data_IF_565287759493
#
_entry.id   IF_565287759493
#
_cell.length_a   1.000
_cell.length_b   1.000
_cell.length_c   1.000
_cell.angle_alpha   90.00
_cell.angle_beta   90.00
_cell.angle_gamma   90.00
#
_symmetry.space_group_name_H-M   'P 1'
#
loop_
_entity.id
_entity.type
_entity.pdbx_description
1 polymer ?
#
# COMPACT_ATOMS: atom_id res chain seq x y z
N UNK A 1 -26.43 3.67 15.11
CA UNK A 1 -25.58 2.64 16.27
C UNK A 1 -24.15 3.69 16.10
N UNK A 2 -23.43 4.02 17.05
CA UNK A 2 -22.34 4.37 17.47
C UNK A 2 -21.44 3.20 16.85
N UNK A 3 -20.75 3.82 15.64
CA UNK A 3 -19.50 2.83 15.48
C UNK A 3 -18.10 3.00 16.31
N UNK A 4 -17.32 3.10 16.88
CA UNK A 4 -16.84 2.91 17.68
C UNK A 4 -15.35 3.20 17.20
N UNK A 5 -14.70 4.39 17.32
CA UNK A 5 -13.41 4.40 16.35
C UNK A 5 -13.28 4.21 15.18
N UNK A 6 -14.47 4.47 14.18
CA UNK A 6 -15.08 4.69 13.06
C UNK A 6 -14.12 5.60 12.10
N UNK A 7 -14.36 5.80 11.04
CA UNK A 7 -13.82 7.18 10.48
C UNK A 7 -14.01 8.57 10.52
N UNK A 8 -15.53 9.03 11.17
CA UNK A 8 -15.86 9.82 11.55
C UNK A 8 -16.08 10.23 12.90
N UNK A 9 -15.36 9.53 13.78
CA UNK A 9 -14.95 9.22 15.24
C UNK A 9 -14.05 10.01 15.54
N UNK A 10 -13.86 10.73 16.54
CA UNK A 10 -13.10 11.12 17.49
C UNK A 10 -11.93 10.18 18.08
N UNK A 11 -11.56 9.55 17.61
CA UNK A 11 -10.57 8.23 17.87
C UNK A 11 -9.02 9.04 17.71
N UNK A 12 -8.33 8.84 19.01
CA UNK A 12 -7.20 9.90 19.06
C UNK A 12 -6.00 8.71 18.47
N UNK A 13 -6.08 7.32 18.51
CA UNK A 13 -5.18 6.34 17.92
C UNK A 13 -5.69 6.50 16.09
N UNK A 14 -6.99 6.34 15.95
CA UNK A 14 -6.90 6.72 14.62
C UNK A 14 -6.40 7.92 13.86
N UNK A 15 -6.80 9.29 14.27
CA UNK A 15 -6.42 10.31 13.78
C UNK A 15 -4.93 10.52 14.05
N UNK A 16 -3.87 9.89 15.40
CA UNK A 16 -2.47 9.44 14.81
C UNK A 16 -1.62 8.69 13.94
N UNK A 17 -2.86 7.82 13.29
CA UNK A 17 -2.50 6.99 12.52
C UNK A 17 -2.05 5.78 13.12
N UNK A 18 -2.47 5.13 14.02
CA UNK A 18 -2.41 3.95 15.22
C UNK A 18 -3.50 3.38 15.42
N UNK A 19 -3.29 2.03 15.21
CA UNK A 19 -4.34 1.24 15.42
C UNK A 19 -4.25 1.03 17.13
N UNK A 20 -5.73 0.99 17.31
CA UNK A 20 -6.05 0.45 18.65
C UNK A 20 -5.31 -1.08 18.85
N UNK A 21 -5.16 -1.20 20.26
CA UNK A 21 -4.30 -2.53 20.75
C UNK A 21 -5.34 -3.53 20.44
N UNK A 22 -5.50 -4.70 20.45
CA UNK A 22 -6.63 -5.67 20.53
C UNK A 22 -6.64 -5.42 21.52
N UNK A 23 -5.77 -5.91 23.34
CA UNK A 23 -6.61 -6.18 24.43
C UNK A 23 -6.40 -4.92 24.77
N UNK A 24 -6.96 -4.05 24.33
CA UNK A 24 -6.99 -2.74 24.97
C UNK A 24 -9.01 -2.67 25.01
N UNK A 25 -9.46 -2.89 25.57
CA UNK A 25 -10.80 -2.43 25.98
C UNK A 25 -11.15 -0.93 26.18
N UNK A 26 -10.49 0.39 25.29
CA UNK A 26 -11.26 1.32 25.79
C UNK A 26 -12.68 1.58 25.64
N UNK A 27 -12.93 2.47 25.96
CA UNK A 27 -14.58 2.69 26.05
C UNK A 27 -15.81 2.12 24.30
N UNK A 28 -14.92 1.58 23.89
CA UNK A 28 -15.92 0.87 23.15
C UNK A 28 -16.19 -0.20 23.28
N UNK A 29 -15.03 -1.10 23.96
CA UNK A 29 -15.14 -2.67 24.23
C UNK A 29 -14.04 -3.15 22.91
N UNK A 30 -13.95 -4.07 23.19
CA UNK A 30 -12.99 -4.88 22.47
C UNK A 30 -13.47 -5.21 20.81
N UNK A 31 -14.66 -5.88 20.45
CA UNK A 31 -15.22 -6.72 19.58
C UNK A 31 -15.68 -5.01 18.45
N UNK A 32 -16.01 -3.64 19.44
CA UNK A 32 -16.74 -2.82 18.26
C UNK A 32 -15.76 -1.91 17.70
N UNK A 33 -14.43 -1.51 18.09
CA UNK A 33 -13.38 -0.85 17.52
C UNK A 33 -13.48 -0.71 16.36
N UNK A 34 -13.40 0.19 15.57
CA UNK A 34 -13.29 0.22 13.99
C UNK A 34 -11.65 -0.05 13.41
N UNK A 35 -10.73 0.66 14.28
CA UNK A 35 -9.33 1.30 14.20
C UNK A 35 -8.59 -0.36 14.45
N UNK A 36 -9.09 -1.14 13.68
CA UNK A 36 -8.18 -2.63 13.88
C UNK A 36 -7.97 -3.08 12.52
N UNK A 37 -8.42 -2.50 11.36
CA UNK A 37 -8.08 -2.84 9.66
C UNK A 37 -7.42 -3.84 9.48
N UNK A 38 -6.13 -3.19 9.58
CA UNK A 38 -4.80 -3.98 9.65
C UNK A 38 -4.83 -5.10 10.45
N UNK A 39 -4.63 -5.06 11.46
CA UNK A 39 -4.75 -5.96 12.47
C UNK A 39 -5.95 -7.57 11.90
N UNK A 40 -6.81 -7.18 11.55
CA UNK A 40 -7.80 -7.83 11.21
C UNK A 40 -7.99 -8.17 10.27
N UNK A 41 -7.26 -7.48 9.06
CA UNK A 41 -7.21 -7.48 7.54
C UNK A 41 -8.60 -7.59 7.20
N UNK A 42 -9.39 -6.62 7.19
CA UNK A 42 -10.13 -6.59 6.95
C UNK A 42 -10.02 -5.75 5.08
N UNK A 43 -9.40 -6.63 4.31
CA UNK A 43 -8.92 -6.05 3.11
C UNK A 43 -9.55 -6.03 1.75
N UNK A 44 -9.94 -5.40 0.94
CA UNK A 44 -10.82 -5.24 -0.22
C UNK A 44 -11.00 -6.26 -1.23
N UNK A 45 -11.72 -7.13 -1.67
CA UNK A 45 -11.94 -8.04 -2.79
C UNK A 45 -11.31 -7.07 -4.03
N UNK A 46 -10.00 -8.11 -4.68
CA UNK A 46 -9.28 -7.63 -5.11
C UNK A 46 -8.89 -8.77 -6.16
N UNK A 47 -8.17 -8.84 -8.04
CA UNK A 47 -8.21 -9.97 -8.46
C UNK A 47 -6.83 -8.81 -9.07
N UNK A 48 -6.17 -10.08 -9.33
CA UNK A 48 -5.24 -9.67 -10.64
C UNK A 48 -5.39 -9.48 -12.03
N UNK A 49 -5.16 -8.62 -12.62
CA UNK A 49 -5.33 -8.76 -14.16
C UNK A 49 -4.03 -8.52 -14.90
N UNK A 50 -4.19 -9.03 -16.32
CA UNK A 50 -3.25 -8.46 -17.20
C UNK A 50 -3.22 -7.52 -17.66
N UNK A 51 -2.23 -6.29 -17.32
CA UNK A 51 -2.25 -5.10 -18.40
C UNK A 51 -1.56 -5.30 -19.65
N UNK A 52 -1.90 -3.99 -20.14
CA UNK A 52 -1.18 -4.12 -21.74
C UNK A 52 0.11 -3.78 -21.87
N UNK A 53 0.62 -3.07 -20.91
CA UNK A 53 1.76 -2.08 -21.06
C UNK A 53 2.68 -2.22 -19.53
N UNK A 54 2.04 -2.74 -18.52
CA UNK A 54 2.48 -2.42 -17.18
C UNK A 54 3.06 -4.13 -16.48
N UNK A 55 2.27 -5.06 -17.26
CA UNK A 55 2.35 -6.42 -16.65
C UNK A 55 1.77 -6.11 -16.17
N UNK A 56 1.42 -6.88 -14.53
CA UNK A 56 0.13 -7.05 -13.94
C UNK A 56 -0.21 -5.76 -13.19
N UNK A 57 -1.84 -6.37 -12.56
CA UNK A 57 -2.26 -4.80 -12.29
C UNK A 57 -3.06 -5.52 -11.37
N UNK A 58 -3.86 -4.31 -10.37
CA UNK A 58 -5.06 -5.25 -9.16
C UNK A 58 -6.05 -4.45 -9.48
N UNK A 59 -7.68 -5.01 -9.81
CA UNK A 59 -8.51 -4.15 -9.57
C UNK A 59 -9.27 -4.69 -8.45
N UNK A 60 -10.43 -3.71 -8.35
CA UNK A 60 -11.10 -3.72 -7.28
C UNK A 60 -12.51 -5.64 -7.93
N UNK A 61 -12.78 -6.05 -7.31
CA UNK A 61 -13.85 -6.82 -7.88
C UNK A 61 -15.41 -6.67 -6.98
N UNK A 62 -15.19 -5.26 -6.62
CA UNK A 62 -16.55 -4.67 -5.72
C UNK A 62 -16.35 -3.41 -5.25
N UNK A 63 -17.69 -2.29 -5.44
CA UNK A 63 -17.50 -1.28 -5.24
C UNK A 63 -16.52 -0.68 -3.83
N UNK A 64 -15.50 0.22 -3.73
CA UNK A 64 -15.14 0.68 -2.51
C UNK A 64 -15.13 1.93 -2.14
N UNK A 65 -15.45 2.17 -1.09
CA UNK A 65 -15.88 3.38 -0.30
C UNK A 65 -14.29 3.87 -0.24
N UNK A 66 -14.31 5.78 -0.20
CA UNK A 66 -13.25 6.15 -0.11
C UNK A 66 -12.61 6.00 1.83
N UNK A 67 -10.88 6.05 1.33
CA UNK A 67 -10.33 5.54 2.62
C UNK A 67 -10.51 4.22 3.19
N UNK A 68 -11.04 2.86 1.70
CA UNK A 68 -11.22 1.55 2.40
C UNK A 68 -9.54 1.15 2.40
N UNK A 69 -9.93 0.08 3.52
CA UNK A 69 -8.23 -0.52 3.17
C UNK A 69 -8.47 -1.40 2.27
N UNK A 70 -7.00 -1.46 1.36
CA UNK A 70 -7.13 -1.91 -0.18
C UNK A 70 -6.54 -3.63 0.72
N UNK A 71 -5.52 -3.02 0.84
CA UNK A 71 -4.40 -4.54 1.18
C UNK A 71 -3.24 -3.79 2.55
N UNK A 72 -2.45 -4.46 3.08
CA UNK A 72 -1.05 -3.69 3.69
C UNK A 72 -0.14 -4.51 2.51
N UNK A 73 0.74 -3.59 2.63
CA UNK A 73 2.27 -3.43 1.45
C UNK A 73 3.08 -4.68 2.56
N UNK A 74 3.00 -5.79 2.59
CA UNK A 74 4.16 -6.57 3.32
C UNK A 74 4.87 -7.47 2.46
N UNK A 75 6.00 -7.12 2.91
CA UNK A 75 7.66 -8.02 2.58
C UNK A 75 8.36 -8.40 4.04
N UNK A 76 9.59 -8.42 3.25
CA UNK A 76 10.82 -8.52 4.11
C UNK A 76 11.15 -7.44 4.30
N UNK A 77 11.37 -6.83 5.76
CA UNK A 77 11.85 -5.46 6.33
C UNK A 77 13.48 -5.59 6.51
N UNK A 78 14.15 -5.02 5.71
CA UNK A 78 15.64 -4.94 5.69
C UNK A 78 15.86 -3.79 5.52
N UNK A 79 17.43 -3.25 6.72
CA UNK A 79 17.57 -2.18 6.93
C UNK A 79 18.65 -1.53 5.50
N UNK A 80 18.76 -0.36 4.93
CA UNK A 80 19.65 0.23 3.96
C UNK A 80 20.80 -0.73 3.61
N UNK A 81 21.71 -1.28 4.13
CA UNK A 81 22.96 -1.72 3.68
C UNK A 81 22.52 -3.54 2.64
N UNK A 82 21.27 -3.53 3.27
CA UNK A 82 20.70 -4.63 2.37
C UNK A 82 19.64 -4.51 1.43
N UNK A 83 18.95 -3.25 1.46
CA UNK A 83 18.42 -3.11 0.10
C UNK A 83 19.54 -2.56 -1.29
N UNK A 84 20.69 -1.96 -0.56
CA UNK A 84 21.54 -1.30 -1.75
C UNK A 84 22.11 -2.80 -2.12
N UNK A 85 22.19 -3.65 -1.58
CA UNK A 85 23.07 -5.47 -2.31
C UNK A 85 22.35 -6.04 -2.88
N UNK A 86 21.16 -6.01 -2.45
CA UNK A 86 19.85 -6.48 -3.06
C UNK A 86 19.29 -6.15 -4.26
N UNK A 87 19.53 -4.62 -4.14
CA UNK A 87 18.98 -4.03 -5.69
C UNK A 87 20.69 -4.22 -6.40
N UNK A 88 21.59 -4.45 -6.38
CA UNK A 88 22.80 -4.70 -7.62
C UNK A 88 22.22 -6.24 -7.59
N UNK A 89 22.41 -7.09 -7.10
CA UNK A 89 22.28 -8.34 -7.32
C UNK A 89 21.08 -8.34 -7.87
N UNK A 90 19.61 -7.32 -7.94
CA UNK A 90 18.63 -8.39 -8.59
C UNK A 90 18.92 -6.79 -10.04
N UNK A 91 19.45 -6.19 -10.28
CA UNK A 91 20.12 -5.15 -11.82
C UNK A 91 20.56 -6.39 -12.46
N UNK A 92 21.88 -6.75 -11.90
CA UNK A 92 22.53 -8.14 -12.12
C UNK A 92 22.24 -9.21 -12.54
N UNK A 93 21.58 -10.05 -11.93
CA UNK A 93 20.42 -11.31 -12.08
C UNK A 93 19.30 -10.37 -13.40
N UNK A 94 19.01 -9.59 -13.91
CA UNK A 94 18.22 -9.12 -14.74
C UNK A 94 16.50 -9.17 -14.40
N UNK A 95 16.43 -8.74 -13.16
CA UNK A 95 15.17 -8.24 -12.78
C UNK A 95 14.90 -6.87 -13.31
N UNK A 96 13.73 -7.16 -13.68
CA UNK A 96 12.80 -5.70 -13.97
C UNK A 96 11.92 -5.27 -13.25
N UNK A 97 11.53 -5.76 -12.06
CA UNK A 97 10.52 -5.56 -11.38
C UNK A 97 11.33 -5.13 -9.93
N UNK A 98 11.30 -3.99 -9.40
CA UNK A 98 11.88 -4.11 -7.95
C UNK A 98 10.64 -3.23 -7.34
N UNK A 99 10.02 -4.39 -6.12
CA UNK A 99 9.38 -4.82 -5.20
C UNK A 99 9.73 -3.90 -3.65
N UNK A 100 10.45 -2.80 -3.70
CA UNK A 100 11.05 -2.32 -2.63
C UNK A 100 10.22 -0.88 -2.34
N UNK A 101 10.14 -0.44 -0.85
CA UNK A 101 9.14 -0.03 -0.04
C UNK A 101 9.50 0.99 0.96
N UNK A 102 10.09 2.30 0.95
CA UNK A 102 10.49 2.52 2.19
C UNK A 102 9.03 2.84 2.99
N UNK A 103 9.54 1.95 4.69
CA UNK A 103 9.19 1.97 5.61
C UNK A 103 9.19 3.20 6.49
N UNK A 104 10.25 3.45 6.80
CA UNK A 104 10.72 4.48 8.18
C UNK A 104 12.56 4.56 7.61
N UNK A 105 12.97 5.45 8.31
CA UNK A 105 14.31 6.24 7.41
C UNK A 105 15.67 5.06 7.88
N UNK A 106 15.65 4.36 6.69
CA UNK A 106 16.80 3.70 7.04
C UNK A 106 16.29 1.95 6.80
N UNK A 107 14.46 1.86 6.74
CA UNK A 107 14.32 0.09 6.77
C UNK A 107 13.34 0.40 5.58
N UNK A 108 13.69 -0.82 4.79
CA UNK A 108 12.49 -0.62 3.39
C UNK A 108 12.01 -2.10 3.33
N UNK A 109 10.55 -2.28 2.58
CA UNK A 109 10.12 -3.67 3.11
C UNK A 109 10.45 -4.12 1.21
N UNK A 110 11.38 -5.15 1.53
CA UNK A 110 10.94 -5.99 0.02
C UNK A 110 10.31 -7.21 -0.15
N UNK A 111 9.46 -6.68 -1.33
CA UNK A 111 8.33 -7.53 -1.85
C UNK A 111 8.60 -8.79 -2.87
N UNK A 112 9.88 -8.95 -3.16
CA UNK A 112 10.21 -9.08 -4.30
C UNK A 112 10.11 -11.29 -3.83
N UNK A 113 10.46 -11.64 -3.19
CA UNK A 113 10.75 -13.23 -2.83
C UNK A 113 9.22 -13.66 -1.50
N UNK A 114 8.96 -12.66 -0.73
CA UNK A 114 8.14 -12.52 0.44
C UNK A 114 7.12 -11.52 0.36
N UNK A 115 5.87 -11.51 -0.19
CA UNK A 115 4.98 -10.25 -0.46
C UNK A 115 3.68 -11.13 -0.64
N UNK A 116 2.85 -9.98 -0.67
CA UNK A 116 1.25 -10.38 -1.19
C UNK A 116 1.01 -9.76 -2.75
N UNK A 117 -0.26 -10.18 -2.99
CA UNK A 117 -0.93 -9.57 -3.61
C UNK A 117 -0.69 -7.64 -4.08
N UNK A 118 -0.41 -7.00 -3.49
CA UNK A 118 -0.24 -5.59 -3.27
C UNK A 118 0.89 -4.73 -4.48
N UNK A 119 2.30 -5.93 -4.65
CA UNK A 119 3.13 -5.54 -5.32
C UNK A 119 2.52 -5.80 -6.53
N UNK A 120 1.50 -6.01 -7.08
CA UNK A 120 1.16 -5.69 -8.32
C UNK A 120 -0.12 -4.57 -8.98
N UNK A 121 0.36 -3.36 -7.35
CA UNK A 121 -0.30 -2.36 -7.58
C UNK A 121 0.44 -1.40 -8.50
N UNK A 122 -0.03 -0.90 -9.51
CA UNK A 122 0.79 -0.18 -10.56
C UNK A 122 0.50 1.37 -10.19
N UNK A 123 2.24 2.25 -10.64
CA UNK A 123 1.48 3.44 -11.17
C UNK A 123 0.66 4.49 -11.26
N UNK A 124 0.45 5.36 -11.30
CA UNK A 124 -0.48 6.31 -11.72
C UNK A 124 0.07 7.80 -11.13
N UNK A 125 0.15 8.95 -11.99
CA UNK A 125 0.19 10.22 -11.87
C UNK A 125 -0.87 10.62 -11.64
N UNK A 126 -2.16 10.29 -11.67
CA UNK A 126 -3.16 10.50 -10.82
C UNK A 126 -4.18 9.14 -10.45
N UNK A 127 -3.10 8.80 -9.52
CA UNK A 127 -3.69 7.87 -8.47
C UNK A 127 -4.97 7.58 -7.55
N UNK A 128 -5.82 6.59 -7.65
CA UNK A 128 -6.92 5.97 -7.02
C UNK A 128 -6.72 5.73 -5.58
N UNK A 129 -5.41 5.28 -4.87
CA UNK A 129 -4.95 4.72 -3.66
C UNK A 129 -4.03 5.77 -3.48
N UNK A 130 -3.41 5.50 -2.35
CA UNK A 130 -2.46 6.12 -1.30
C UNK A 130 -2.17 5.41 -0.18
N UNK A 131 -0.68 5.20 -0.54
CA UNK A 131 0.03 4.89 0.81
C UNK A 131 -0.02 5.83 2.60
N UNK A 132 0.01 4.50 3.48
CA UNK A 132 -0.33 5.21 4.87
C UNK A 132 0.59 4.74 5.71
N UNK A 133 1.00 5.13 6.70
CA UNK A 133 2.14 4.31 7.15
C UNK A 133 1.22 4.41 8.72
N UNK A 134 0.85 3.21 9.05
CA UNK A 134 0.47 3.10 10.70
C UNK A 134 1.46 2.33 11.52
N UNK A 135 1.11 2.74 12.82
CA UNK A 135 2.12 2.44 13.97
C UNK A 135 0.48 1.18 14.41
N UNK A 136 1.43 -0.24 14.43
CA UNK A 136 0.44 -1.06 15.32
C UNK A 136 1.39 -1.69 16.43
N UNK A 137 1.01 -1.64 17.98
CA UNK A 137 1.53 -1.61 19.25
C UNK A 137 3.45 -0.94 18.75
N UNK A 138 4.25 -1.59 18.60
CA UNK A 138 5.52 -1.11 18.39
C UNK A 138 5.96 -1.00 17.01
N UNK A 139 5.10 -1.54 15.52
CA UNK A 139 5.93 -1.80 14.68
C UNK A 139 4.96 -0.69 13.57
N UNK A 140 6.06 -0.22 12.67
CA UNK A 140 5.20 0.40 11.44
C UNK A 140 4.74 -0.16 10.18
N UNK A 141 3.87 -0.31 9.69
CA UNK A 141 3.30 -0.63 8.56
C UNK A 141 2.88 0.19 7.59
N UNK A 142 2.84 -0.34 6.54
CA UNK A 142 2.09 0.49 5.23
C UNK A 142 0.91 -0.20 4.83
N UNK A 143 -0.19 0.25 4.74
CA UNK A 143 -1.59 -0.28 3.99
C UNK A 143 -1.91 1.02 2.89
N UNK A 144 -2.63 0.12 2.46
CA UNK A 144 -3.02 1.28 1.03
C UNK A 144 -4.55 1.13 1.11
N UNK A 145 -4.73 2.34 0.66
CA UNK A 145 -5.70 3.17 1.23
C UNK A 145 -6.52 3.47 -0.30
N UNK A 146 -8.07 3.97 -0.72
CA UNK A 146 -8.77 4.55 -1.74
C UNK A 146 -8.72 5.79 -1.55
N UNK A 147 -8.22 6.72 -2.18
CA UNK A 147 -8.84 8.12 -1.67
C UNK A 147 -9.85 8.74 -2.13
N UNK A 148 -10.66 7.85 -3.10
CA UNK A 148 -11.61 8.24 -3.33
C UNK A 148 -12.70 7.05 -3.51
N UNK A 149 -13.95 6.54 -3.90
CA UNK A 149 -14.46 5.79 -4.18
C UNK A 149 -14.54 5.21 -5.49
N UNK A 150 -14.37 3.65 -5.45
CA UNK A 150 -13.62 3.07 -6.58
C UNK A 150 -14.99 2.24 -7.37
N UNK A 151 -15.15 2.07 -8.49
CA UNK A 151 -15.64 1.36 -9.07
C UNK A 151 -15.34 -0.22 -9.37
N UNK A 152 -16.30 -1.40 -9.37
CA UNK A 152 -15.79 -2.68 -9.86
C UNK A 152 -14.89 -3.25 -11.36
N UNK A 153 -14.29 -3.44 -10.97
CA UNK A 153 -13.42 -3.75 -12.41
C UNK A 153 -12.32 -2.43 -12.46
N UNK A 154 -12.08 -1.37 -11.71
CA UNK A 154 -11.12 -0.35 -11.91
C UNK A 154 -9.82 -0.79 -11.34
N UNK A 155 -8.93 -0.03 -12.40
CA UNK A 155 -7.42 -0.52 -12.02
C UNK A 155 -7.11 0.09 -10.28
N UNK A 156 -6.86 -0.31 -9.38
CA UNK A 156 -5.78 0.21 -7.98
C UNK A 156 -4.21 0.72 -8.30
N UNK A 157 -4.35 2.16 -8.26
CA UNK A 157 -2.74 2.44 -8.65
C UNK A 157 -2.70 3.70 -7.38
N UNK A 158 -1.26 3.71 -7.42
CA UNK A 158 -0.60 4.17 -6.60
C UNK A 158 0.25 5.07 -7.04
N UNK A 159 0.82 6.58 -6.23
CA UNK A 159 2.08 6.98 -6.71
C UNK A 159 2.70 6.36 -6.41
N UNK A 160 3.88 6.26 -7.01
CA UNK A 160 4.89 5.55 -6.64
C UNK A 160 6.09 6.99 -5.82
N UNK A 161 6.02 8.29 -6.31
CA UNK A 161 6.89 8.78 -5.91
C UNK A 161 8.05 9.28 -5.81
N UNK A 162 8.93 8.12 -5.34
CA UNK A 162 10.60 8.28 -5.15
C UNK A 162 11.18 6.58 -5.66
N UNK A 163 10.48 5.83 -5.65
CA UNK A 163 11.00 4.46 -5.76
C UNK A 163 11.64 4.09 -7.20
N UNK A 164 12.37 5.19 -7.39
CA UNK A 164 13.35 4.86 -8.79
C UNK A 164 14.39 4.00 -8.41
N UNK A 165 13.97 3.05 -8.80
CA UNK A 165 15.16 1.86 -8.39
C UNK A 165 16.06 1.49 -9.66
N UNK A 166 17.05 1.61 -9.68
CA UNK A 166 18.00 1.40 -11.09
C UNK A 166 18.17 3.07 -11.87
N UNK A 167 19.46 2.87 -12.79
CA UNK A 167 19.36 4.27 -13.30
C UNK A 167 18.61 4.71 -14.57
N UNK A 168 17.74 3.77 -15.11
CA UNK A 168 16.89 3.97 -16.18
C UNK A 168 15.35 4.43 -15.95
N UNK A 169 15.45 6.08 -15.97
CA UNK A 169 13.89 6.17 -16.29
C UNK A 169 12.91 5.44 -16.70
N UNK A 170 11.64 4.75 -16.51
CA UNK A 170 10.75 3.84 -16.83
C UNK A 170 9.68 4.56 -17.48
N UNK A 171 9.46 4.38 -18.19
CA UNK A 171 7.95 5.54 -19.30
C UNK A 171 6.88 4.94 -18.20
N UNK A 172 5.86 6.14 -17.98
CA UNK A 172 5.05 5.83 -17.77
C UNK A 172 3.55 5.81 -18.47
N UNK A 173 2.54 4.58 -18.44
CA UNK A 173 1.96 4.47 -18.70
C UNK A 173 0.62 4.18 -18.34
N UNK A 174 0.13 5.36 -17.43
CA UNK A 174 -0.80 5.28 -16.35
C UNK A 174 -2.33 5.87 -17.59
N UNK A 175 -1.41 6.77 -18.80
CA UNK A 175 -3.01 7.28 -19.36
C UNK A 175 -3.23 8.56 -18.77
N UNK A 176 -2.93 9.24 -17.74
CA UNK A 176 -3.70 10.81 -17.25
C UNK A 176 -2.73 11.38 -17.58
N UNK A 177 -4.68 12.52 -17.98
CA UNK A 177 -4.17 13.43 -18.53
C UNK A 177 -2.81 14.51 -18.35
N UNK A 178 -2.63 14.54 -16.90
CA UNK A 178 -1.44 15.02 -16.05
C UNK A 178 0.01 14.15 -15.82
N UNK A 179 -0.04 13.03 -16.96
CA UNK A 179 1.05 11.80 -16.94
C UNK A 179 2.32 12.65 -17.33
N UNK A 180 3.55 12.67 -16.03
CA UNK A 180 5.32 13.28 -16.31
C UNK A 180 5.61 12.44 -17.90
N UNK A 181 4.77 11.50 -17.89
CA UNK A 181 5.95 10.27 -19.21
C UNK A 181 6.77 9.63 -18.83
N UNK A 182 7.43 9.79 -17.32
CA UNK A 182 8.09 8.54 -16.80
C UNK A 182 7.59 8.57 -15.56
N UNK A 183 8.16 7.42 -14.99
CA UNK A 183 7.64 6.75 -13.61
C UNK A 183 8.96 7.61 -12.10
N UNK A 184 8.54 8.43 -11.63
CA UNK A 184 9.29 9.16 -10.40
C UNK A 184 9.49 10.60 -11.58
#
# INVERSE_FOLDING_TARGET
>A
MDQCCGPESCCVNRSSMMECDLDDSGPAGTHRCRNRRLQQREYAPIHVIQTRKKGYGLVSSAPLDADALVMEYVGEVIPYEIFMRRTREYAESGETHFYFMALVNGEYIDALRRGNLARFMNHSCDPNCVLQKWIIGKSNRMGIFTKRPIAPGEELTFDYRFQRYGDKAQPCYCGSHNCSGFIG
#
